data_IF_824493869520
#
_entry.id   IF_824493869520
#
_cell.length_a   1.000
_cell.length_b   1.000
_cell.length_c   1.000
_cell.angle_alpha   90.00
_cell.angle_beta   90.00
_cell.angle_gamma   90.00
#
_symmetry.space_group_name_H-M   'P 1'
#
loop_
_entity.id
_entity.type
_entity.pdbx_description
1 polymer ?
#
# COMPACT_ATOMS: atom_id res chain seq x y z
N UNK A 1 -53.49 -25.34 8.47
CA UNK A 1 -52.42 -25.69 9.18
C UNK A 1 -52.86 -25.83 10.48
N UNK A 2 -52.39 -26.44 11.48
CA UNK A 2 -52.17 -27.14 13.08
C UNK A 2 -51.08 -25.76 13.58
N UNK A 3 -51.38 -24.98 14.39
CA UNK A 3 -50.83 -24.07 15.29
C UNK A 3 -49.03 -24.60 15.58
N UNK A 4 -49.00 -26.20 15.46
CA UNK A 4 -47.65 -26.39 15.53
C UNK A 4 -46.73 -26.42 14.36
N UNK A 5 -47.65 -26.60 13.42
CA UNK A 5 -46.99 -25.92 11.77
C UNK A 5 -46.32 -25.15 11.79
N UNK A 6 -47.12 -23.99 12.09
CA UNK A 6 -46.60 -22.34 11.50
C UNK A 6 -45.41 -22.24 12.54
N UNK A 7 -45.33 -22.77 13.42
CA UNK A 7 -44.55 -22.57 14.69
C UNK A 7 -43.11 -23.38 14.16
N UNK A 8 -43.39 -24.18 13.55
CA UNK A 8 -42.16 -24.91 12.69
C UNK A 8 -41.40 -24.50 11.78
N UNK A 9 -42.48 -24.00 10.71
CA UNK A 9 -42.30 -23.18 9.88
C UNK A 9 -41.47 -21.40 10.01
N UNK A 10 -42.19 -20.81 11.19
CA UNK A 10 -41.57 -19.45 11.20
C UNK A 10 -40.19 -20.25 11.94
N UNK A 11 -39.88 -21.02 12.69
CA UNK A 11 -38.45 -21.38 13.35
C UNK A 11 -37.61 -22.12 12.05
N UNK A 12 -38.21 -22.48 11.51
CA UNK A 12 -36.98 -22.89 10.12
C UNK A 12 -36.60 -21.33 9.35
N UNK A 13 -37.41 -20.91 8.52
CA UNK A 13 -37.49 -19.15 8.02
C UNK A 13 -36.06 -18.75 9.08
N UNK A 14 -36.30 -18.79 10.08
CA UNK A 14 -35.75 -17.72 10.75
C UNK A 14 -34.59 -18.17 10.95
N UNK A 15 -34.11 -19.54 11.17
CA UNK A 15 -32.81 -20.31 11.04
C UNK A 15 -32.33 -19.96 9.76
N UNK A 16 -33.01 -19.93 8.92
CA UNK A 16 -32.48 -19.99 7.12
C UNK A 16 -32.23 -18.76 6.88
N UNK A 17 -33.16 -17.46 7.28
CA UNK A 17 -32.53 -16.38 7.71
C UNK A 17 -31.23 -15.74 8.13
N UNK A 18 -30.98 -16.34 9.51
CA UNK A 18 -29.80 -16.38 10.18
C UNK A 18 -28.54 -16.98 9.47
N UNK A 19 -28.78 -17.72 9.21
CA UNK A 19 -27.65 -18.41 8.00
C UNK A 19 -27.84 -18.13 7.03
N UNK A 20 -28.37 -16.96 6.30
CA UNK A 20 -28.07 -16.64 5.19
C UNK A 20 -27.59 -14.94 5.51
N UNK A 21 -28.16 -14.57 6.71
CA UNK A 21 -27.12 -13.45 7.39
C UNK A 21 -25.80 -13.92 7.65
N UNK A 22 -25.50 -14.94 8.37
CA UNK A 22 -24.31 -15.17 8.79
C UNK A 22 -23.48 -15.95 7.92
N UNK A 23 -23.58 -16.06 6.20
CA UNK A 23 -23.12 -16.32 5.29
C UNK A 23 -22.66 -15.10 4.26
N UNK A 24 -23.56 -13.92 4.14
CA UNK A 24 -23.34 -12.58 4.05
C UNK A 24 -22.15 -12.03 5.11
N UNK A 25 -21.59 -12.42 6.22
CA UNK A 25 -20.72 -11.38 6.93
C UNK A 25 -19.60 -12.05 7.25
N UNK A 26 -19.01 -12.77 6.33
CA UNK A 26 -17.52 -13.68 6.28
C UNK A 26 -17.19 -14.09 4.65
N UNK A 27 -16.44 -13.00 4.21
CA UNK A 27 -16.38 -13.67 2.02
C UNK A 27 -14.72 -14.01 2.88
N UNK A 28 -14.22 -14.64 1.59
CA UNK A 28 -12.90 -14.79 1.31
C UNK A 28 -12.38 -15.06 0.18
N UNK A 29 -11.34 -14.28 -0.26
CA UNK A 29 -10.46 -14.59 -1.21
C UNK A 29 -8.96 -15.29 -1.26
N UNK A 30 -8.87 -15.96 -2.21
CA UNK A 30 -6.82 -16.46 -1.85
C UNK A 30 -6.45 -15.60 -3.44
N UNK A 31 -5.55 -15.22 -3.26
CA UNK A 31 -4.66 -14.49 -4.18
C UNK A 31 -3.31 -14.76 -4.51
N UNK A 32 -2.63 -15.23 -5.60
CA UNK A 32 -1.57 -15.81 -5.67
C UNK A 32 0.07 -14.04 -5.67
N UNK A 33 0.57 -13.82 -4.93
CA UNK A 33 1.47 -12.83 -5.07
C UNK A 33 3.29 -13.63 -5.79
N UNK A 34 3.86 -13.15 -6.18
CA UNK A 34 5.23 -13.61 -6.07
C UNK A 34 6.39 -12.71 -5.48
N UNK A 35 7.23 -13.26 -4.32
CA UNK A 35 8.12 -12.84 -3.89
C UNK A 35 9.38 -13.09 -4.04
N UNK A 36 10.51 -12.49 -4.56
CA UNK A 36 12.12 -12.77 -4.42
C UNK A 36 12.65 -12.86 -3.19
N UNK A 37 13.99 -14.03 -3.05
CA UNK A 37 14.02 -14.68 -1.96
C UNK A 37 15.42 -14.78 -2.31
N UNK A 38 16.96 -14.38 -1.06
CA UNK A 38 17.67 -14.39 -1.93
C UNK A 38 18.32 -14.36 -3.08
N UNK A 39 17.97 -15.66 -3.71
CA UNK A 39 18.56 -16.07 -5.21
C UNK A 39 17.31 -16.83 -6.21
N UNK A 40 16.00 -17.07 -5.23
CA UNK A 40 14.88 -17.61 -6.39
C UNK A 40 13.55 -16.76 -5.87
N UNK A 41 12.85 -17.07 -6.85
CA UNK A 41 11.61 -16.45 -6.46
C UNK A 41 10.03 -18.10 -6.40
N UNK A 42 9.16 -17.44 -5.40
CA UNK A 42 8.30 -18.30 -4.72
C UNK A 42 7.22 -17.16 -4.68
N UNK A 43 5.62 -18.21 -5.04
CA UNK A 43 4.72 -18.04 -5.40
C UNK A 43 4.66 -17.86 -3.82
N UNK A 44 3.47 -16.61 -3.52
CA UNK A 44 3.39 -16.67 -2.25
C UNK A 44 1.29 -16.20 -2.26
N UNK A 45 1.02 -17.41 -1.72
CA UNK A 45 -0.28 -17.34 -1.71
C UNK A 45 -1.14 -16.60 -0.94
N UNK A 46 -2.20 -15.37 -0.93
CA UNK A 46 -2.73 -14.12 0.19
C UNK A 46 -4.12 -14.82 0.09
N UNK A 47 -4.30 -15.01 1.81
CA UNK A 47 -5.74 -14.96 1.78
C UNK A 47 -6.38 -13.65 2.52
N UNK A 48 -7.22 -13.09 1.52
CA UNK A 48 -8.02 -12.16 2.32
C UNK A 48 -9.52 -11.84 2.97
N UNK A 49 -9.49 -12.18 3.67
CA UNK A 49 -10.82 -12.45 4.83
C UNK A 49 -11.56 -10.74 4.93
N UNK A 50 -12.72 -10.68 4.36
CA UNK A 50 -13.63 -9.73 4.72
C UNK A 50 -14.26 -9.65 5.31
N UNK A 51 -14.95 -9.38 6.66
CA UNK A 51 -15.97 -9.06 7.77
C UNK A 51 -16.79 -7.48 6.84
N UNK A 52 -18.01 -7.85 7.43
CA UNK A 52 -18.85 -6.28 7.38
C UNK A 52 -18.54 -5.40 8.70
N UNK A 53 -18.11 -4.05 8.92
CA UNK A 53 -17.90 -3.55 9.69
C UNK A 53 -16.56 -2.14 9.13
N UNK A 54 -16.40 -1.35 9.98
CA UNK A 54 -15.43 -0.41 9.72
C UNK A 54 -14.14 -0.78 10.51
N UNK A 55 -13.07 -0.39 9.70
CA UNK A 55 -11.66 -0.62 10.00
C UNK A 55 -10.77 -1.62 8.89
N UNK A 56 -9.61 -2.02 9.38
CA UNK A 56 -8.82 -2.45 8.75
C UNK A 56 -7.99 -3.50 9.35
N UNK A 57 -8.24 -5.14 10.03
CA UNK A 57 -7.27 -5.89 11.02
C UNK A 57 -6.38 -6.93 10.20
N UNK A 58 -5.05 -6.53 10.10
CA UNK A 58 -4.04 -7.22 9.68
C UNK A 58 -3.70 -8.25 10.46
N UNK A 59 -3.86 -9.49 10.39
CA UNK A 59 -3.35 -10.07 11.60
C UNK A 59 -1.70 -10.64 10.74
N UNK A 60 -0.62 -10.40 11.90
CA UNK A 60 0.56 -10.45 11.39
C UNK A 60 1.26 -11.40 12.06
N UNK A 61 0.90 -12.96 11.43
CA UNK A 61 2.64 -13.79 11.87
C UNK A 61 3.51 -13.12 11.51
N UNK A 62 4.60 -12.92 12.15
CA UNK A 62 5.87 -12.31 12.03
C UNK A 62 6.07 -10.81 11.06
N UNK A 63 6.25 -9.83 11.59
CA UNK A 63 7.61 -8.81 10.73
C UNK A 63 7.17 -8.61 9.78
N UNK A 64 6.26 -7.61 9.06
CA UNK A 64 5.42 -7.23 7.74
C UNK A 64 6.25 -5.84 7.63
N UNK A 65 7.66 -5.95 6.50
CA UNK A 65 7.95 -4.75 6.12
C UNK A 65 7.02 -3.90 5.25
N UNK A 66 7.35 -2.44 5.95
CA UNK A 66 7.12 -1.07 5.44
C UNK A 66 6.56 -1.26 4.17
N UNK A 67 6.96 -1.72 3.00
CA UNK A 67 6.42 -1.66 1.97
C UNK A 67 5.23 -2.66 1.59
N UNK A 68 5.05 -3.82 2.25
CA UNK A 68 3.77 -4.54 2.20
C UNK A 68 3.39 -3.87 3.02
N UNK A 69 2.94 -2.84 4.19
CA UNK A 69 2.14 -2.39 4.62
C UNK A 69 1.57 -1.22 3.79
N UNK A 70 2.46 -0.68 3.28
CA UNK A 70 1.97 0.79 2.65
C UNK A 70 1.30 -0.04 1.08
N UNK A 71 1.59 -1.13 0.76
CA UNK A 71 0.70 -1.82 -0.44
C UNK A 71 -0.85 -1.96 0.01
N UNK A 72 -0.49 -2.59 1.19
CA UNK A 72 -2.25 -2.48 1.39
C UNK A 72 -3.33 -1.16 1.83
N UNK A 73 -2.18 0.01 2.15
CA UNK A 73 -2.76 0.86 2.64
C UNK A 73 -3.02 2.18 1.03
N UNK A 74 -2.15 1.79 0.04
CA UNK A 74 -2.32 1.85 -1.35
C UNK A 74 -3.51 1.32 -2.26
N UNK A 75 -3.59 -0.07 -1.66
CA UNK A 75 -4.81 -0.36 -2.43
C UNK A 75 -5.94 -0.35 -1.74
N UNK A 76 -6.07 -0.29 -0.27
CA UNK A 76 -8.04 0.76 0.19
C UNK A 76 -7.99 2.06 -0.45
N UNK A 77 -6.73 2.84 -0.62
CA UNK A 77 -7.24 4.38 -1.33
C UNK A 77 -7.17 4.15 -2.65
N UNK A 78 -6.85 3.08 -3.33
CA UNK A 78 -7.50 3.03 -4.85
C UNK A 78 -8.87 2.37 -4.41
N UNK A 79 -9.68 1.79 -3.53
CA UNK A 79 -11.01 1.83 -3.49
C UNK A 79 -12.10 2.63 -3.27
N UNK A 80 -10.92 3.30 -2.07
CA UNK A 80 -11.64 4.59 -1.64
C UNK A 80 -12.01 5.49 -3.05
N UNK A 81 -11.02 5.74 -3.89
CA UNK A 81 -10.73 6.54 -5.17
C UNK A 81 -11.88 6.71 -6.30
N UNK A 82 -12.23 5.15 -5.93
CA UNK A 82 -13.20 4.35 -7.40
C UNK A 82 -14.64 4.81 -6.21
N UNK A 83 -14.88 5.55 -5.71
CA UNK A 83 -16.49 5.53 -4.97
C UNK A 83 -17.30 3.92 -4.24
N UNK A 84 -16.20 2.97 -4.36
CA UNK A 84 -17.01 2.09 -3.71
C UNK A 84 -16.70 1.91 -2.22
N UNK A 85 -18.12 2.15 -1.59
CA UNK A 85 -17.96 2.44 -0.10
C UNK A 85 -17.43 1.12 0.43
N UNK A 86 -16.20 0.97 1.11
CA UNK A 86 -15.67 0.09 1.88
C UNK A 86 -16.36 -0.10 3.39
N UNK A 87 -17.99 -0.82 3.16
CA UNK A 87 -17.94 -1.00 4.38
C UNK A 87 -17.38 -2.40 5.21
N UNK A 88 -16.16 -2.85 5.02
CA UNK A 88 -15.59 -4.06 4.99
C UNK A 88 -13.85 -3.87 5.46
N UNK A 89 -14.09 -4.85 6.56
CA UNK A 89 -12.51 -4.70 7.68
C UNK A 89 -12.71 -5.92 6.43
N UNK A 90 -10.81 -5.89 6.29
CA UNK A 90 -9.75 -7.06 6.04
C UNK A 90 -9.23 -7.83 6.93
N UNK A 91 -8.92 -9.06 7.18
CA UNK A 91 -7.98 -9.82 7.27
C UNK A 91 -6.98 -10.40 6.30
N UNK A 92 -6.42 -9.91 6.67
CA UNK A 92 -5.22 -10.35 5.47
C UNK A 92 -3.66 -11.65 5.98
N UNK A 93 -3.62 -12.76 5.43
CA UNK A 93 -3.24 -13.31 5.97
C UNK A 93 -2.30 -14.13 4.88
N UNK A 94 -0.99 -14.62 4.59
CA UNK A 94 -0.02 -14.90 3.79
C UNK A 94 0.95 -16.57 4.38
N UNK A 95 1.36 -17.36 4.38
CA UNK A 95 2.21 -18.12 4.41
C UNK A 95 3.50 -18.26 3.28
N UNK A 96 4.20 -17.66 3.91
CA UNK A 96 6.18 -17.75 3.35
C UNK A 96 6.90 -18.83 3.53
N UNK A 97 7.65 -19.16 2.89
CA UNK A 97 8.81 -20.26 3.33
C UNK A 97 9.97 -19.31 3.86
N UNK A 98 9.99 -18.51 3.68
CA UNK A 98 10.46 -17.38 3.63
C UNK A 98 10.82 -15.71 4.81
N UNK A 99 11.06 -15.57 5.65
CA UNK A 99 10.92 -14.70 6.37
C UNK A 99 11.09 -13.37 5.57
N UNK A 100 11.72 -13.38 4.68
CA UNK A 100 12.07 -11.90 3.86
C UNK A 100 11.07 -11.91 3.11
N UNK A 101 9.67 -12.63 2.54
CA UNK A 101 8.96 -12.34 1.20
C UNK A 101 8.24 -11.00 1.11
N UNK A 102 8.73 -9.80 1.69
CA UNK A 102 7.28 -9.04 1.86
C UNK A 102 8.38 -7.45 1.21
N UNK A 103 6.98 -7.09 0.37
CA UNK A 103 7.85 -5.96 -0.80
C UNK A 103 6.20 -4.95 -1.39
N UNK A 104 7.01 -4.08 -2.05
CA UNK A 104 5.84 -3.12 -2.48
C UNK A 104 5.20 -3.66 -3.64
N UNK A 105 5.90 -4.49 -4.45
CA UNK A 105 5.14 -5.77 -5.81
C UNK A 105 4.15 -6.64 -5.40
N UNK A 106 3.54 -6.95 -3.80
CA UNK A 106 1.85 -7.44 -3.72
C UNK A 106 1.04 -6.22 -4.10
N UNK A 107 1.37 -5.43 -4.20
CA UNK A 107 0.05 -4.43 -4.24
C UNK A 107 -0.81 -4.50 -5.36
N UNK A 108 -0.19 -4.98 -6.26
CA UNK A 108 -1.33 -5.51 -7.44
C UNK A 108 -2.27 -7.02 -6.91
N UNK A 109 -1.80 -7.64 -6.50
CA UNK A 109 -2.28 -9.00 -5.87
C UNK A 109 -3.67 -8.16 -4.53
N UNK A 110 -2.99 -7.43 -3.80
CA UNK A 110 -3.65 -6.90 -3.02
C UNK A 110 -5.07 -6.35 -3.38
N UNK A 111 -4.86 -5.49 -4.25
CA UNK A 111 -5.55 -4.78 -4.81
C UNK A 111 -6.94 -5.48 -5.41
N UNK A 112 -6.11 -6.00 -6.79
CA UNK A 112 -7.30 -6.89 -7.46
C UNK A 112 -7.83 -8.06 -6.31
N UNK A 113 -7.77 -8.57 -5.76
CA UNK A 113 -8.06 -9.78 -4.65
C UNK A 113 -9.16 -8.80 -3.56
N UNK A 114 -8.93 -7.69 -3.06
CA UNK A 114 -9.65 -6.85 -2.30
C UNK A 114 -10.88 -6.39 -3.57
N UNK A 115 -10.76 -5.85 -4.42
CA UNK A 115 -11.78 -5.92 -5.32
C UNK A 115 -12.77 -6.48 -6.03
N UNK A 116 -11.88 -8.07 -5.73
CA UNK A 116 -12.85 -9.12 -6.25
C UNK A 116 -13.64 -9.41 -5.48
N UNK A 117 -13.10 -9.68 -3.61
CA UNK A 117 -13.69 -9.82 -2.82
C UNK A 117 -15.11 -8.93 -2.68
N UNK A 118 -15.00 -7.43 -3.00
CA UNK A 118 -16.31 -6.80 -3.03
C UNK A 118 -17.20 -6.98 -3.93
N UNK A 119 -17.05 -6.75 -5.04
CA UNK A 119 -17.58 -6.91 -6.33
C UNK A 119 -17.83 -8.29 -6.95
N UNK A 120 -17.34 -9.07 -6.80
CA UNK A 120 -16.88 -10.62 -7.72
C UNK A 120 -16.80 -11.64 -6.84
N UNK A 121 -17.33 -11.90 -5.58
CA UNK A 121 -16.12 -12.68 -4.68
C UNK A 121 -16.17 -13.88 -4.99
N UNK A 122 -17.25 -14.45 -5.86
CA UNK A 122 -16.50 -16.02 -6.74
C UNK A 122 -16.14 -16.08 -8.18
N UNK A 123 -15.29 -15.02 -8.31
CA UNK A 123 -13.80 -15.33 -9.16
C UNK A 123 -13.41 -16.33 -8.84
N UNK A 124 -12.56 -17.37 -9.81
CA UNK A 124 -11.53 -18.07 -9.26
C UNK A 124 -10.70 -17.13 -10.24
N UNK A 125 -9.45 -17.01 -9.27
CA UNK A 125 -7.60 -16.19 -9.59
C UNK A 125 -6.59 -17.25 -9.36
N UNK A 126 -7.07 -18.18 -8.80
CA UNK A 126 -5.61 -19.21 -8.45
C UNK A 126 -4.99 -19.53 -10.03
N UNK A 127 -5.29 -19.61 -11.21
CA UNK A 127 -4.35 -19.61 -12.02
C UNK A 127 -3.74 -18.35 -12.62
N UNK A 128 -3.41 -17.36 -11.58
CA UNK A 128 -2.94 -16.00 -12.13
C UNK A 128 -2.52 -16.07 -10.76
N UNK A 129 -1.14 -15.45 -10.81
CA UNK A 129 0.20 -15.00 -10.10
C UNK A 129 0.30 -13.30 -10.12
N UNK A 130 -0.25 -12.42 -9.70
CA UNK A 130 0.10 -10.93 -9.75
C UNK A 130 1.03 -9.89 -9.53
N UNK A 131 2.06 -9.69 -9.76
CA UNK A 131 2.69 -8.91 -9.13
C UNK A 131 3.05 -7.64 -9.90
N UNK A 132 3.20 -6.70 -8.93
CA UNK A 132 3.20 -5.02 -9.54
C UNK A 132 2.75 -3.94 -8.19
N UNK A 133 3.29 -2.50 -7.87
CA UNK A 133 3.42 -1.41 -7.29
C UNK A 133 2.16 -1.13 -7.50
N UNK A 134 1.44 -0.69 -6.31
CA UNK A 134 0.08 0.20 -6.57
C UNK A 134 0.57 1.39 -6.67
N UNK A 135 0.40 2.29 -7.74
CA UNK A 135 0.76 3.99 -7.52
C UNK A 135 -0.75 4.81 -6.82
N UNK A 136 -0.64 5.69 -6.98
CA UNK A 136 -2.32 6.75 -6.79
C UNK A 136 -2.89 6.19 -8.21
N UNK A 137 -3.91 6.25 -7.48
CA UNK A 137 -5.22 5.71 -8.88
C UNK A 137 -5.13 4.61 -9.80
N UNK A 138 -4.54 3.53 -8.90
CA UNK A 138 -4.49 1.98 -9.47
C UNK A 138 -3.58 2.05 -10.83
N UNK A 139 -2.38 2.88 -11.32
CA UNK A 139 -1.70 2.39 -12.06
C UNK A 139 -0.99 1.28 -11.72
N UNK A 140 -0.15 0.42 -12.07
CA UNK A 140 0.07 -0.94 -11.78
C UNK A 140 2.12 -0.18 -12.51
N UNK A 141 2.48 -0.05 -11.66
CA UNK A 141 4.06 0.26 -11.53
C UNK A 141 4.90 -0.98 -12.01
N UNK A 142 6.33 -1.45 -12.78
CA UNK A 142 7.19 -2.12 -13.17
C UNK A 142 7.29 -2.42 -11.29
N UNK A 143 8.72 -4.14 -11.43
CA UNK A 143 8.87 -4.32 -10.42
C UNK A 143 10.29 -5.28 -10.82
N UNK A 144 11.28 -5.15 -9.67
CA UNK A 144 12.69 -5.57 -9.56
C UNK A 144 12.64 -7.22 -9.96
N UNK A 145 13.18 -7.81 -10.67
CA UNK A 145 13.76 -9.19 -10.80
C UNK A 145 12.31 -10.39 -11.55
N UNK A 146 11.71 -9.51 -12.22
CA UNK A 146 10.81 -9.56 -13.11
C UNK A 146 11.14 -11.72 -14.19
N UNK A 147 11.99 -11.51 -14.60
CA UNK A 147 12.44 -13.01 -15.04
C UNK A 147 12.59 -13.85 -13.74
N UNK A 148 13.04 -13.84 -12.73
CA UNK A 148 12.57 -14.82 -11.64
C UNK A 148 11.61 -15.07 -11.25
N UNK A 149 10.71 -13.78 -11.07
CA UNK A 149 9.24 -13.73 -11.12
C UNK A 149 8.33 -14.85 -11.73
N UNK A 150 8.92 -14.77 -13.32
CA UNK A 150 8.16 -15.53 -14.50
C UNK A 150 8.33 -16.94 -14.31
N UNK A 151 9.57 -17.08 -13.73
CA UNK A 151 9.90 -18.40 -14.11
C UNK A 151 9.20 -19.19 -13.09
N UNK A 152 9.70 -18.75 -11.66
CA UNK A 152 8.46 -19.72 -10.84
C UNK A 152 7.06 -19.70 -10.56
N UNK A 153 6.33 -18.46 -11.42
CA UNK A 153 5.19 -19.08 -11.98
C UNK A 153 4.60 -20.23 -13.02
N UNK A 154 5.57 -20.08 -14.20
CA UNK A 154 5.78 -21.06 -14.97
C UNK A 154 5.91 -22.19 -14.43
N UNK A 155 6.95 -22.77 -13.68
CA UNK A 155 7.46 -23.96 -13.17
C UNK A 155 6.15 -24.44 -12.10
N UNK A 156 4.69 -23.65 -11.77
CA UNK A 156 3.46 -23.93 -11.48
C UNK A 156 2.73 -23.59 -12.04
N UNK A 157 3.09 -24.00 -13.47
CA UNK A 157 1.99 -24.06 -14.41
C UNK A 157 0.37 -22.73 -14.23
N UNK A 158 1.27 -21.34 -13.92
CA UNK A 158 0.55 -20.69 -13.42
C UNK A 158 0.31 -19.53 -14.48
N UNK A 159 -0.19 -18.24 -14.88
CA UNK A 159 0.09 -17.29 -15.85
C UNK A 159 0.31 -15.76 -14.64
N UNK A 160 1.59 -14.96 -15.14
CA UNK A 160 2.02 -14.05 -14.32
C UNK A 160 1.09 -12.51 -15.17
N UNK A 161 0.96 -12.22 -14.36
CA UNK A 161 0.32 -10.95 -14.62
C UNK A 161 1.10 -9.68 -14.00
N UNK A 162 1.75 -8.72 -14.76
CA UNK A 162 2.41 -7.42 -14.25
C UNK A 162 2.35 -5.99 -14.92
N UNK A 163 2.85 -5.26 -14.13
CA UNK A 163 3.18 -4.14 -14.42
C UNK A 163 4.35 -3.57 -15.32
N UNK A 164 5.20 -4.26 -15.90
CA UNK A 164 6.39 -4.09 -16.51
C UNK A 164 6.32 -4.46 -17.79
N UNK A 165 5.86 -2.98 -18.86
CA UNK A 165 6.14 -2.79 -20.14
C UNK A 165 6.95 -3.49 -20.67
N UNK A 166 8.17 -3.50 -20.63
CA UNK A 166 9.47 -4.10 -21.19
C UNK A 166 9.58 -5.63 -21.21
N UNK A 167 8.55 -6.19 -20.46
CA UNK A 167 8.64 -7.86 -19.97
C UNK A 167 7.91 -8.23 -21.06
N UNK A 168 8.06 -9.33 -21.89
CA UNK A 168 7.09 -9.54 -23.48
C UNK A 168 6.49 -10.58 -22.41
N UNK A 169 6.90 -11.33 -21.72
CA UNK A 169 6.28 -13.04 -21.44
C UNK A 169 5.50 -12.77 -20.26
N UNK A 170 4.56 -13.14 -20.05
CA UNK A 170 2.84 -13.13 -19.51
C UNK A 170 2.37 -11.92 -19.57
N UNK A 171 1.23 -11.73 -18.84
CA UNK A 171 0.10 -10.49 -19.16
C UNK A 171 0.72 -9.22 -18.73
N UNK A 172 0.37 -8.19 -19.45
CA UNK A 172 0.83 -6.51 -19.12
C UNK A 172 -0.15 -6.11 -18.69
N UNK A 173 -0.59 -5.01 -17.99
CA UNK A 173 -1.30 -4.22 -17.84
C UNK A 173 -0.74 -3.15 -17.03
N UNK A 174 -1.55 -1.74 -17.67
CA UNK A 174 -0.80 -0.37 -16.88
C UNK A 174 -1.67 0.12 -15.44
N UNK A 175 -2.29 -0.49 -15.22
CA UNK A 175 -3.73 -0.28 -14.38
C UNK A 175 -4.98 -1.44 -14.64
N UNK A 176 -5.11 -1.33 -13.17
CA UNK A 176 -5.80 -2.21 -12.09
C UNK A 176 -7.29 -2.35 -12.63
N UNK A 177 -7.87 -1.50 -13.24
CA UNK A 177 -9.17 -1.79 -14.06
C UNK A 177 -8.86 -2.93 -15.40
N UNK A 178 -8.57 -2.39 -16.31
CA UNK A 178 -7.75 -3.68 -17.09
C UNK A 178 -7.60 -4.56 -16.91
N UNK A 179 -7.02 -4.95 -15.81
CA UNK A 179 -6.62 -6.48 -15.46
C UNK A 179 -7.67 -7.00 -14.52
N UNK A 180 -8.57 -6.08 -14.01
CA UNK A 180 -10.24 -6.53 -13.28
C UNK A 180 -11.25 -6.60 -14.49
N UNK A 181 -11.43 -6.05 -15.16
CA UNK A 181 -11.91 -6.29 -16.97
C UNK A 181 -11.89 -7.60 -17.63
N UNK A 182 -10.03 -8.20 -17.48
CA UNK A 182 -9.63 -9.29 -18.47
C UNK A 182 -10.06 -10.26 -17.25
N UNK A 183 -10.15 -10.25 -15.92
CA UNK A 183 -10.68 -11.44 -14.82
C UNK A 183 -11.82 -11.18 -15.33
N UNK A 184 -12.73 -10.37 -15.04
CA UNK A 184 -14.02 -10.29 -14.99
C UNK A 184 -15.09 -10.33 -15.89
N UNK A 185 -14.52 -10.01 -17.09
CA UNK A 185 -14.87 -9.36 -18.11
C UNK A 185 -15.90 -7.91 -17.85
N UNK A 186 -16.15 -7.78 -17.07
CA UNK A 186 -17.09 -6.49 -16.18
C UNK A 186 -15.93 -5.20 -16.65
N UNK A 187 -16.78 -4.08 -17.00
CA UNK A 187 -15.81 -2.89 -17.05
C UNK A 187 -15.89 -2.27 -16.11
N UNK A 188 -15.61 -1.82 -14.96
CA UNK A 188 -15.11 -1.01 -13.56
C UNK A 188 -15.64 0.03 -13.81
N UNK A 189 -14.59 0.55 -15.17
CA UNK A 189 -14.30 1.89 -15.13
C UNK A 189 -15.53 2.75 -16.00
N UNK A 190 -16.59 1.64 -16.71
CA UNK A 190 -17.76 2.37 -16.81
C UNK A 190 -18.76 3.02 -15.77
N UNK A 191 -18.44 2.12 -14.60
CA UNK A 191 -19.22 2.55 -13.73
C UNK A 191 -18.57 3.75 -12.43
N UNK A 192 -17.14 3.35 -12.66
CA UNK A 192 -16.60 4.06 -11.83
C UNK A 192 -14.90 4.85 -12.96
N UNK A 193 -15.71 6.56 -12.78
CA UNK A 193 -14.98 7.40 -13.21
C UNK A 193 -13.58 7.38 -12.35
N UNK A 194 -12.34 6.46 -12.91
CA UNK A 194 -10.80 7.13 -12.45
C UNK A 194 -10.89 8.87 -12.74
N UNK A 195 -10.62 9.31 -11.77
CA UNK A 195 -10.35 11.12 -12.12
C UNK A 195 -8.79 11.14 -11.63
N UNK A 196 -7.99 10.68 -12.42
CA UNK A 196 -6.40 11.28 -11.99
C UNK A 196 -6.49 12.47 -11.70
N UNK A 197 -5.99 13.18 -10.42
CA UNK A 197 -6.25 14.52 -10.34
C UNK A 197 -4.87 15.03 -11.52
N UNK A 198 -5.65 16.74 -11.91
CA UNK A 198 -4.46 17.14 -12.87
C UNK A 198 -3.08 17.31 -12.14
N UNK A 199 -3.02 17.61 -11.07
CA UNK A 199 -1.68 18.14 -9.86
C UNK A 199 -1.09 16.50 -10.44
N UNK A 200 -1.02 15.57 -10.44
CA UNK A 200 -0.69 14.70 -10.39
C UNK A 200 -0.32 14.32 -12.06
N UNK A 201 -0.91 14.20 -13.00
CA UNK A 201 -0.74 14.29 -14.55
C UNK A 201 0.47 15.79 -14.50
N UNK A 202 0.20 16.60 -14.13
CA UNK A 202 1.49 17.80 -14.40
C UNK A 202 2.54 17.28 -13.83
N UNK A 203 2.63 17.11 -12.61
CA UNK A 203 4.05 16.75 -11.70
C UNK A 203 4.40 15.78 -12.65
N UNK A 204 3.99 14.67 -13.04
CA UNK A 204 4.69 13.26 -13.85
C UNK A 204 5.06 13.74 -15.29
N UNK A 205 3.97 14.33 -15.67
CA UNK A 205 4.64 15.17 -17.20
C UNK A 205 5.75 15.68 -16.99
N UNK A 206 6.05 17.05 -15.86
CA UNK A 206 6.68 17.66 -15.57
C UNK A 206 8.17 16.44 -15.71
N UNK A 207 8.55 15.73 -14.80
CA UNK A 207 9.18 14.87 -14.19
C UNK A 207 9.97 13.84 -15.61
N UNK A 208 8.39 13.59 -16.31
CA UNK A 208 8.88 12.83 -17.68
C UNK A 208 9.60 13.29 -18.61
N UNK A 209 9.37 15.07 -18.66
CA UNK A 209 10.15 15.70 -19.43
C UNK A 209 11.63 16.32 -19.25
N UNK A 210 11.56 16.00 -18.19
CA UNK A 210 13.20 16.37 -17.57
C UNK A 210 14.05 15.18 -17.63
N UNK A 211 13.62 14.12 -17.52
CA UNK A 211 14.53 13.21 -18.06
C UNK A 211 14.31 12.47 -19.33
N UNK A 212 13.60 12.81 -19.94
CA UNK A 212 13.64 12.51 -21.24
C UNK A 212 13.94 13.67 -22.35
N UNK A 213 14.51 14.68 -21.59
CA UNK A 213 14.71 15.78 -22.56
C UNK A 213 16.88 15.64 -22.46
N UNK A 214 16.69 15.14 -21.51
CA UNK A 214 18.43 15.00 -21.07
C UNK A 214 18.48 13.49 -21.89
N UNK A 215 18.04 12.46 -22.02
CA UNK A 215 18.07 11.67 -23.00
C UNK A 215 17.96 11.00 -24.35
N UNK A 216 17.12 12.36 -24.91
CA UNK A 216 17.10 13.02 -26.06
C UNK A 216 18.84 13.47 -26.41
N UNK A 217 19.53 14.07 -25.69
CA UNK A 217 20.75 14.97 -25.86
C UNK A 217 21.63 13.83 -25.60
N UNK A 218 21.47 12.71 -24.99
CA UNK A 218 22.70 11.74 -25.27
C UNK A 218 22.51 9.97 -25.84
N UNK A 219 21.35 9.84 -26.22
CA UNK A 219 20.46 8.31 -26.47
C UNK A 219 19.63 8.99 -27.50
N UNK A 220 19.28 9.68 -28.44
CA UNK A 220 18.22 9.87 -29.04
C UNK A 220 17.35 8.54 -29.89
N UNK A 221 18.37 7.65 -30.46
CA UNK A 221 18.39 6.63 -30.93
C UNK A 221 18.08 5.11 -30.00
N UNK A 222 18.04 5.45 -28.78
CA UNK A 222 18.29 4.30 -27.83
C UNK A 222 16.58 3.33 -27.92
N UNK A 223 16.83 2.34 -27.72
CA UNK A 223 15.59 1.79 -28.12
C UNK A 223 14.35 1.98 -26.51
N UNK A 224 15.02 2.46 -25.41
CA UNK A 224 14.69 2.66 -24.23
C UNK A 224 13.48 4.53 -24.37
N UNK A 225 14.47 4.93 -25.03
CA UNK A 225 13.92 6.18 -25.44
C UNK A 225 12.76 6.43 -26.51
N UNK A 226 12.93 5.62 -27.67
CA UNK A 226 11.86 5.71 -28.33
C UNK A 226 10.36 4.69 -27.91
N UNK A 227 10.54 3.92 -27.15
CA UNK A 227 9.60 3.68 -26.10
C UNK A 227 9.01 4.95 -24.82
N UNK A 228 9.75 5.78 -24.34
CA UNK A 228 9.14 6.73 -24.17
C UNK A 228 8.23 7.39 -24.68
N UNK A 229 9.27 7.93 -26.11
CA UNK A 229 8.25 8.47 -26.81
C UNK A 229 6.58 8.07 -27.06
N UNK A 230 6.95 6.95 -27.18
CA UNK A 230 5.67 6.16 -27.75
C UNK A 230 4.26 6.22 -25.99
N UNK A 231 5.12 6.12 -25.32
CA UNK A 231 4.26 6.32 -23.74
C UNK A 231 3.82 8.09 -23.56
N UNK A 232 4.46 8.43 -23.77
CA UNK A 232 4.16 10.03 -23.63
C UNK A 232 2.85 10.28 -24.70
N UNK A 233 3.06 9.91 -25.86
CA UNK A 233 1.53 9.85 -26.67
C UNK A 233 0.68 9.31 -26.06
N UNK A 234 0.73 8.24 -25.83
CA UNK A 234 0.18 7.84 -24.85
C UNK A 234 -0.46 8.24 -23.51
N UNK A 235 0.28 9.59 -23.42
CA UNK A 235 -0.02 9.83 -21.70
C UNK A 235 0.19 8.68 -20.56
N UNK A 236 1.13 7.92 -21.00
CA UNK A 236 1.90 7.05 -19.92
C UNK A 236 3.17 7.79 -19.45
N UNK A 237 2.68 8.79 -18.73
CA UNK A 237 3.92 9.52 -18.35
C UNK A 237 4.98 8.99 -17.52
N UNK A 238 4.49 7.89 -15.98
CA UNK A 238 4.92 7.43 -15.28
C UNK A 238 6.24 5.57 -15.88
N UNK A 239 5.65 5.37 -17.02
CA UNK A 239 6.17 4.35 -17.97
C UNK A 239 7.29 5.06 -18.69
N UNK A 240 6.88 5.91 -19.10
CA UNK A 240 8.06 6.85 -20.14
C UNK A 240 9.05 7.56 -19.41
N UNK A 241 9.11 7.86 -18.35
CA UNK A 241 9.58 8.53 -17.12
C UNK A 241 10.90 7.41 -16.61
N UNK A 242 10.19 6.39 -16.66
CA UNK A 242 10.87 4.97 -16.30
C UNK A 242 12.08 4.37 -17.49
N UNK A 243 11.02 4.39 -18.61
CA UNK A 243 12.48 4.35 -20.19
C UNK A 243 13.23 5.18 -20.28
N UNK A 244 13.16 6.61 -20.20
CA UNK A 244 14.52 7.47 -20.05
C UNK A 244 15.06 7.92 -18.90
N UNK A 245 14.60 7.08 -17.99
CA UNK A 245 15.71 6.56 -16.50
C UNK A 245 16.37 5.71 -16.47
N UNK A 246 15.68 4.46 -17.47
CA UNK A 246 16.93 3.92 -17.69
C UNK A 246 18.03 4.06 -19.20
N UNK A 247 17.24 4.57 -20.44
CA UNK A 247 18.55 4.77 -20.95
C UNK A 247 19.41 5.92 -20.49
N UNK A 248 19.04 6.58 -19.85
CA UNK A 248 20.20 8.07 -19.25
C UNK A 248 21.00 6.62 -18.23
N UNK A 249 20.30 6.26 -17.21
CA UNK A 249 21.06 5.16 -16.99
C UNK A 249 22.66 4.40 -17.42
N UNK A 250 21.85 4.25 -18.58
CA UNK A 250 23.03 3.04 -19.74
C UNK A 250 23.85 4.03 -20.36
N UNK A 251 23.78 5.10 -20.93
CA UNK A 251 24.35 5.88 -21.19
C UNK A 251 25.06 6.92 -21.13
N UNK A 252 24.56 7.78 -19.88
CA UNK A 252 25.21 9.19 -19.55
C UNK A 252 26.25 8.41 -18.22
N UNK A 253 27.20 8.07 -18.43
CA UNK A 253 28.47 7.38 -17.55
C UNK A 253 29.10 8.78 -16.77
N UNK A 254 29.24 9.91 -17.07
CA UNK A 254 30.24 11.08 -16.64
C UNK A 254 30.26 11.43 -15.49
N UNK A 255 29.84 10.59 -14.43
CA UNK A 255 29.84 11.06 -13.22
C UNK A 255 30.82 10.50 -11.72
N UNK A 256 30.83 11.79 -11.40
CA UNK A 256 32.31 11.50 -10.29
C UNK A 256 31.19 11.02 -8.50
N UNK A 257 32.41 10.24 -7.94
CA UNK A 257 32.05 10.40 -6.99
C UNK A 257 31.54 11.45 -5.84
N UNK A 258 32.63 12.76 -6.26
CA UNK A 258 32.43 13.48 -5.64
C UNK A 258 30.89 14.39 -5.91
N UNK A 259 31.06 14.84 -6.82
CA UNK A 259 29.63 14.92 -7.78
C UNK A 259 28.49 14.22 -7.26
N UNK A 260 28.21 13.01 -7.15
CA UNK A 260 27.30 12.47 -6.21
C UNK A 260 26.71 12.82 -4.42
N UNK A 261 28.52 12.57 -4.08
CA UNK A 261 28.37 13.04 -2.59
C UNK A 261 27.63 14.35 -2.17
N UNK A 262 27.77 15.20 -3.24
CA UNK A 262 27.70 16.84 -2.95
C UNK A 262 26.13 16.97 -3.06
N UNK A 263 25.52 15.87 -4.33
CA UNK A 263 24.20 15.72 -4.56
C UNK A 263 23.13 15.24 -3.27
N UNK A 264 24.01 14.02 -2.74
CA UNK A 264 23.03 13.68 -1.34
C UNK A 264 23.17 14.24 -0.46
N UNK A 265 24.43 15.48 -0.24
CA UNK A 265 24.35 16.24 0.99
C UNK A 265 23.29 17.27 0.26
N UNK A 266 22.88 17.99 -0.21
CA UNK A 266 21.93 18.78 -0.44
C UNK A 266 20.68 18.40 -1.12
N UNK A 267 20.07 17.10 -1.23
CA UNK A 267 19.09 15.95 -1.05
C UNK A 267 18.57 16.16 0.12
N UNK A 268 20.00 15.20 1.13
CA UNK A 268 19.38 15.71 2.20
C UNK A 268 18.87 17.00 3.22
N UNK A 269 19.58 17.89 2.81
CA UNK A 269 18.76 19.25 3.26
C UNK A 269 17.78 19.36 3.21
N UNK A 270 17.64 19.15 1.19
CA UNK A 270 16.14 19.49 0.99
C UNK A 270 14.83 18.52 1.05
N UNK A 271 15.38 17.32 2.55
CA UNK A 271 14.35 16.45 2.74
C UNK A 271 13.88 16.99 3.90
N UNK A 272 15.04 17.31 4.79
CA UNK A 272 14.84 18.16 6.08
C UNK A 272 13.58 19.23 6.11
N UNK A 273 14.10 20.15 4.95
CA UNK A 273 13.01 21.05 4.62
C UNK A 273 11.47 20.85 4.10
N UNK A 274 11.21 19.91 3.54
CA UNK A 274 9.96 19.53 2.71
C UNK A 274 9.66 18.40 3.77
N UNK A 275 10.18 17.68 4.85
CA UNK A 275 9.24 16.86 5.84
C UNK A 275 8.01 17.42 6.33
N UNK A 276 7.84 18.90 6.57
CA UNK A 276 7.14 19.48 7.30
C UNK A 276 5.71 19.83 7.06
N UNK A 277 5.96 19.55 5.20
CA UNK A 277 5.37 19.91 3.92
C UNK A 277 4.18 18.35 3.80
N UNK A 278 4.68 17.24 4.55
CA UNK A 278 3.88 15.83 4.35
C UNK A 278 2.58 16.35 4.68
N UNK A 279 1.75 16.72 4.14
CA UNK A 279 -0.45 16.16 4.47
C UNK A 279 -0.70 15.39 4.16
N UNK A 280 -0.74 14.34 2.94
CA UNK A 280 -1.07 13.28 2.50
C UNK A 280 -0.58 11.48 2.59
N UNK A 281 -1.20 11.23 2.25
CA UNK A 281 -0.88 9.31 2.33
C UNK A 281 0.04 9.45 0.99
N UNK A 282 -0.52 10.90 0.27
CA UNK A 282 0.49 10.36 -0.95
C UNK A 282 1.71 11.47 -1.07
N UNK A 283 1.84 12.11 -0.09
CA UNK A 283 3.20 13.07 0.29
C UNK A 283 4.12 12.12 0.96
N UNK A 284 3.55 11.12 1.85
CA UNK A 284 4.37 10.31 2.45
C UNK A 284 4.64 9.58 1.90
N UNK A 285 4.22 8.73 0.70
CA UNK A 285 4.58 8.20 -0.05
C UNK A 285 5.62 8.43 -0.78
N UNK A 286 5.53 9.91 -1.43
CA UNK A 286 6.52 10.30 -2.15
C UNK A 286 7.80 10.21 -1.72
N UNK A 287 7.47 11.01 -0.03
CA UNK A 287 8.82 10.70 0.80
C UNK A 287 9.76 10.08 0.75
N UNK A 288 8.82 8.92 1.28
CA UNK A 288 9.16 7.40 1.40
C UNK A 288 9.78 6.61 0.27
N UNK A 289 9.22 6.74 -0.64
CA UNK A 289 10.05 6.31 -2.02
C UNK A 289 11.07 7.43 -2.17
N UNK A 290 11.40 8.62 -1.94
CA UNK A 290 13.00 9.36 -2.34
C UNK A 290 13.63 9.11 -1.15
N UNK A 291 13.01 8.65 0.12
CA UNK A 291 13.90 7.87 1.34
C UNK A 291 14.87 6.80 0.61
N UNK A 292 14.24 5.59 0.17
CA UNK A 292 14.32 4.64 -0.25
C UNK A 292 15.39 4.75 -1.36
N UNK A 293 15.10 5.23 -2.71
CA UNK A 293 16.33 5.87 -3.65
C UNK A 293 17.53 6.62 -3.58
N UNK A 294 17.21 7.53 -1.90
CA UNK A 294 18.13 7.87 -1.65
C UNK A 294 19.24 6.86 -0.98
N UNK A 295 18.57 6.43 -0.13
CA UNK A 295 19.52 4.71 0.53
C UNK A 295 20.13 4.09 -0.01
N UNK A 296 19.70 3.50 -1.61
CA UNK A 296 19.94 2.79 -2.52
C UNK A 296 21.32 3.34 -3.46
N UNK A 297 20.81 4.87 -3.41
CA UNK A 297 21.93 5.96 -4.40
C UNK A 297 23.50 5.62 -3.42
N UNK A 298 22.95 6.32 -2.03
CA UNK A 298 24.00 6.05 -0.87
C UNK A 298 24.77 4.81 -0.69
N UNK A 299 24.25 3.38 -0.92
CA UNK A 299 24.78 1.91 -0.69
C UNK A 299 25.57 1.95 -2.00
N UNK A 300 25.11 2.41 -3.19
CA UNK A 300 25.86 2.06 -4.71
C UNK A 300 26.40 2.79 -4.98
N UNK A 301 27.04 3.59 -4.24
CA UNK A 301 27.89 5.41 -4.92
C UNK A 301 28.85 4.67 -5.56
N UNK A 302 29.73 3.54 -5.51
CA UNK A 302 30.69 2.92 -6.37
C UNK A 302 30.41 2.57 -7.89
N UNK A 303 28.55 2.75 -8.30
CA UNK A 303 28.23 2.76 -9.49
C UNK A 303 27.59 3.95 -9.69
N UNK A 304 28.57 4.87 -10.44
CA UNK A 304 28.44 6.54 -10.00
C UNK A 304 27.46 7.26 -10.98
N UNK A 305 27.32 6.05 -12.08
CA UNK A 305 26.10 6.54 -12.92
C UNK A 305 24.95 6.23 -12.37
N UNK A 306 24.55 4.72 -12.15
CA UNK A 306 23.74 4.15 -11.30
C UNK A 306 22.80 5.27 -10.28
N UNK A 307 24.15 5.70 -9.39
CA UNK A 307 23.79 6.47 -8.13
C UNK A 307 23.28 8.32 -8.65
N UNK A 308 23.66 8.61 -9.68
CA UNK A 308 23.62 9.27 -9.59
C UNK A 308 22.08 9.66 -10.44
N UNK A 309 21.47 8.83 -11.37
CA UNK A 309 20.38 9.08 -12.04
C UNK A 309 19.22 7.98 -10.65
N UNK A 310 19.69 7.69 -9.55
CA UNK A 310 18.56 7.06 -8.95
C UNK A 310 18.58 8.82 -7.88
N UNK A 311 19.76 8.87 -7.59
CA UNK A 311 19.32 10.69 -6.82
C UNK A 311 17.95 11.39 -7.56
N UNK A 312 18.41 11.50 -9.23
CA UNK A 312 17.36 11.92 -9.99
C UNK A 312 16.25 11.53 -9.65
N UNK A 313 15.58 10.15 -9.78
CA UNK A 313 14.39 9.79 -9.61
C UNK A 313 14.32 10.14 -7.65
N UNK A 314 15.26 10.18 -7.18
CA UNK A 314 14.63 11.01 -5.24
C UNK A 314 14.07 12.70 -5.65
N UNK A 315 14.67 13.40 -6.36
CA UNK A 315 14.26 14.85 -6.96
C UNK A 315 13.19 14.97 -7.50
N UNK A 316 13.09 13.99 -8.58
CA UNK A 316 11.54 13.44 -9.06
C UNK A 316 9.68 13.14 -8.08
N UNK A 317 10.84 12.65 -7.10
CA UNK A 317 9.56 11.92 -6.19
C UNK A 317 9.24 13.28 -5.11
N UNK A 318 10.32 13.88 -5.00
CA UNK A 318 9.91 15.08 -4.06
C UNK A 318 9.29 15.88 -4.48
N UNK A 319 8.92 16.58 -6.16
CA UNK A 319 8.07 17.21 -6.03
C UNK A 319 6.72 16.99 -5.90
N UNK A 320 6.30 15.89 -5.88
CA UNK A 320 4.91 15.17 -5.25
C UNK A 320 4.95 16.06 -4.05
N UNK A 321 5.68 16.24 -2.99
CA UNK A 321 5.33 16.41 -1.54
C UNK A 321 5.11 17.88 -1.06
N UNK A 322 4.14 18.24 -0.44
CA UNK A 322 3.12 19.03 -0.16
C UNK A 322 2.40 19.87 -1.41
N UNK A 323 1.86 18.51 -2.62
CA UNK A 323 1.56 19.22 -3.63
C UNK A 323 0.27 18.46 -3.88
N UNK A 324 0.53 17.32 -3.49
CA UNK A 324 -1.13 16.34 -3.17
C UNK A 324 -1.66 16.86 -2.75
N UNK A 325 -3.30 16.14 -3.38
CA UNK A 325 -4.47 16.31 -2.81
C UNK A 325 -5.31 15.49 -2.34
N UNK A 326 -5.42 15.00 -1.33
CA UNK A 326 -5.97 13.78 -0.59
C UNK A 326 -6.47 13.96 0.69
N UNK A 327 -6.36 12.56 1.67
CA UNK A 327 -6.42 12.27 2.97
C UNK A 327 -5.92 13.21 3.27
N UNK A 328 -6.16 14.40 4.66
CA UNK A 328 -4.84 14.97 5.23
C UNK A 328 -4.63 14.81 6.66
N UNK A 329 -3.56 14.55 7.13
CA UNK A 329 -3.44 14.29 8.34
C UNK A 329 -2.55 12.88 8.35
N UNK A 330 -1.89 11.89 6.95
CA UNK A 330 -1.31 11.13 7.53
C UNK A 330 0.42 11.29 7.41
N UNK A 331 0.83 10.55 8.99
CA UNK A 331 2.20 10.42 9.30
C UNK A 331 3.31 9.52 9.10
N UNK A 332 4.44 9.56 8.03
CA UNK A 332 5.40 8.55 8.45
C UNK A 332 6.79 9.28 9.23
N UNK A 333 6.59 9.08 10.73
CA UNK A 333 7.94 9.55 11.07
C UNK A 333 8.59 8.73 11.85
N UNK A 334 9.27 7.95 10.60
CA UNK A 334 10.65 6.75 11.17
C UNK A 334 11.76 7.42 11.38
N UNK A 335 11.92 7.49 12.70
CA UNK A 335 13.34 7.22 13.14
C UNK A 335 13.08 6.35 14.56
N UNK A 336 13.39 5.64 14.24
CA UNK A 336 13.41 4.30 15.39
C UNK A 336 14.43 4.42 16.52
N UNK A 337 15.48 4.91 16.42
CA UNK A 337 16.60 5.15 17.24
C UNK A 337 16.63 6.57 18.17
N UNK A 338 16.01 7.58 18.38
CA UNK A 338 15.87 8.94 19.22
C UNK A 338 14.66 8.75 19.68
N UNK A 339 14.02 7.89 20.45
CA UNK A 339 12.89 8.09 21.31
C UNK A 339 13.00 6.85 22.24
N UNK A 340 13.89 6.96 23.29
CA UNK A 340 14.03 6.38 24.46
C UNK A 340 14.36 7.76 25.19
N UNK A 341 13.33 8.56 26.06
CA UNK A 341 13.98 9.33 27.16
C UNK A 341 13.17 10.66 26.88
N UNK A 342 12.19 11.23 27.55
CA UNK A 342 11.68 12.47 28.03
C UNK A 342 10.81 12.93 27.79
N UNK A 343 9.82 12.92 28.99
CA UNK A 343 8.88 14.12 29.01
C UNK A 343 7.08 13.59 29.12
N UNK A 344 6.61 14.00 30.38
CA UNK A 344 4.79 13.92 30.62
C UNK A 344 4.58 14.93 30.98
N UNK A 345 3.05 15.21 30.55
CA UNK A 345 2.35 16.20 30.56
C UNK A 345 2.20 17.64 30.07
N UNK A 346 1.33 18.11 29.24
CA UNK A 346 0.74 19.39 28.81
C UNK A 346 0.93 19.35 27.26
N UNK A 347 0.20 18.43 26.20
CA UNK A 347 0.16 18.71 24.87
C UNK A 347 -1.20 19.01 24.63
N UNK A 348 -1.97 20.37 24.76
CA UNK A 348 -2.97 20.23 23.82
C UNK A 348 -3.21 20.05 23.01
N UNK A 349 -4.24 19.20 23.16
CA UNK A 349 -4.75 18.05 22.02
C UNK A 349 -5.23 18.77 20.70
N UNK A 350 -5.92 20.04 20.80
CA UNK A 350 -5.93 21.07 19.62
C UNK A 350 -4.65 20.87 18.67
N UNK A 351 -3.42 20.41 18.65
CA UNK A 351 -2.15 20.60 17.57
C UNK A 351 -1.96 19.46 16.98
N UNK A 352 -2.70 18.28 17.52
CA UNK A 352 -2.35 17.05 16.72
C UNK A 352 -2.63 17.04 15.26
N UNK A 353 -2.10 17.26 14.40
CA UNK A 353 -2.22 17.34 12.77
C UNK A 353 -2.19 16.31 12.35
N UNK A 354 -1.62 14.59 13.12
CA UNK A 354 -1.31 13.54 12.59
C UNK A 354 -1.53 12.42 12.72
N UNK A 355 -1.69 11.23 12.06
CA UNK A 355 -2.25 10.21 12.47
C UNK A 355 -1.51 9.11 13.40
N UNK A 356 -0.48 8.83 13.13
CA UNK A 356 0.65 8.53 14.14
C UNK A 356 0.96 9.07 15.58
N UNK A 357 0.97 10.38 15.26
CA UNK A 357 0.94 11.19 16.96
C UNK A 357 -0.26 10.80 17.60
N UNK A 358 -1.11 10.97 17.06
CA UNK A 358 -2.86 10.62 17.41
C UNK A 358 -2.70 9.21 18.00
N UNK A 359 -2.50 8.49 17.05
CA UNK A 359 -2.08 6.53 17.46
C UNK A 359 -1.09 6.70 18.73
N UNK A 360 -0.27 7.84 19.23
CA UNK A 360 1.33 6.87 19.83
C UNK A 360 0.39 7.71 20.93
N UNK A 361 0.43 8.83 20.96
CA UNK A 361 -0.32 9.74 21.88
C UNK A 361 -1.95 9.29 22.25
N UNK A 362 -2.93 8.64 21.87
CA UNK A 362 -3.92 7.61 22.57
C UNK A 362 -3.20 6.33 22.79
N UNK A 363 -2.40 5.58 22.36
CA UNK A 363 -1.67 4.51 23.03
C UNK A 363 -0.92 5.13 24.53
N UNK A 364 -0.42 5.93 24.50
CA UNK A 364 0.22 6.53 25.99
C UNK A 364 -0.94 7.14 26.94
N UNK A 365 -1.79 7.65 26.16
CA UNK A 365 -2.41 8.02 27.19
C UNK A 365 -3.38 6.86 27.78
N UNK A 366 -3.85 6.07 26.93
CA UNK A 366 -4.49 4.53 27.44
C UNK A 366 -3.84 4.11 27.87
N UNK A 367 -2.07 3.53 28.30
CA UNK A 367 -1.41 3.04 28.97
C UNK A 367 -1.06 3.68 30.39
N UNK A 368 -0.74 4.81 29.94
CA UNK A 368 -0.83 5.85 31.09
C UNK A 368 -1.97 5.99 32.35
N UNK A 369 -3.23 5.97 31.54
CA UNK A 369 -4.69 6.68 32.29
C UNK A 369 -4.70 5.31 32.37
N UNK A 370 -4.64 3.82 32.58
CA UNK A 370 -4.56 1.86 33.26
C UNK A 370 -3.84 1.95 34.06
N UNK A 371 -2.28 2.37 33.69
CA UNK A 371 -1.49 2.10 34.42
C UNK A 371 -1.32 2.46 35.85
N UNK A 372 -1.59 4.09 35.45
CA UNK A 372 -0.95 4.97 36.62
C UNK A 372 -2.66 5.90 37.63
N UNK A 373 -3.29 6.02 36.61
CA UNK A 373 -4.62 6.48 37.45
C UNK A 373 -5.81 5.46 37.06
N UNK A 374 -6.41 5.63 38.85
CA UNK A 374 -7.66 4.33 38.20
C UNK A 374 -9.05 4.78 37.93
N UNK A 375 -8.67 5.42 36.24
CA UNK A 375 -9.63 6.24 35.67
C UNK A 375 -10.68 5.47 35.56
N UNK A 376 -12.25 5.09 35.63
CA UNK A 376 -13.11 4.79 35.39
C UNK A 376 -13.74 4.60 34.11
N UNK A 377 -13.66 3.39 33.50
CA UNK A 377 -13.94 2.44 32.68
C UNK A 377 -14.70 3.63 31.38
N UNK A 378 -15.88 4.64 32.10
CA UNK A 378 -16.66 5.26 31.61
C UNK A 378 -16.37 6.67 30.49
N UNK A 379 -14.99 7.07 31.32
CA UNK A 379 -14.06 8.59 30.42
C UNK A 379 -13.18 7.83 29.48
N UNK A 380 -12.99 6.71 29.46
CA UNK A 380 -12.28 6.19 28.02
C UNK A 380 -13.25 5.56 27.24
N UNK A 381 -14.42 5.45 27.63
CA UNK A 381 -15.55 5.02 26.15
C UNK A 381 -16.08 6.17 25.96
N UNK A 382 -15.96 7.56 26.77
CA UNK A 382 -16.95 8.41 26.06
C UNK A 382 -15.76 9.30 24.96
N UNK A 383 -14.54 9.19 24.52
CA UNK A 383 -13.75 9.86 23.71
C UNK A 383 -13.04 8.78 22.45
N UNK A 384 -13.57 7.29 22.80
CA UNK A 384 -13.46 6.49 21.90
C UNK A 384 -14.35 6.62 20.64
N UNK A 385 -15.64 7.28 20.39
CA UNK A 385 -16.68 7.60 19.11
C UNK A 385 -15.83 8.96 18.45
N UNK A 386 -15.36 9.80 19.18
CA UNK A 386 -14.65 10.91 18.50
C UNK A 386 -13.57 10.15 17.52
N UNK A 387 -12.60 9.26 18.15
CA UNK A 387 -11.40 8.65 17.59
C UNK A 387 -11.61 7.79 16.62
N UNK A 388 -12.31 6.59 16.49
CA UNK A 388 -13.79 5.97 16.12
C UNK A 388 -13.90 6.58 14.84
N UNK A 389 -14.37 7.74 14.43
CA UNK A 389 -14.90 8.87 13.50
C UNK A 389 -14.00 9.11 12.86
N UNK A 390 -12.64 9.49 13.09
CA UNK A 390 -11.28 10.23 12.68
C UNK A 390 -10.39 9.41 12.55
N UNK A 391 -10.17 8.59 12.86
CA UNK A 391 -9.08 7.54 13.23
C UNK A 391 -9.30 6.04 12.83
N UNK A 392 -8.89 5.71 11.58
CA UNK A 392 -8.86 3.99 11.62
C UNK A 392 -8.52 3.02 12.48
N UNK A 393 -8.23 3.54 13.61
CA UNK A 393 -7.60 2.59 14.85
C UNK A 393 -7.74 0.69 15.09
N UNK A 394 -8.93 0.63 14.29
CA UNK A 394 -9.52 -0.77 14.34
C UNK A 394 -8.05 -1.58 13.57
N UNK A 395 -6.50 -2.67 14.27
CA UNK A 395 -6.31 -3.42 13.88
C UNK A 395 -4.70 -3.52 14.50
N UNK A 396 -4.52 -2.68 15.19
CA UNK A 396 -3.02 -2.89 15.68
C UNK A 396 -3.07 -2.60 17.67
N UNK A 397 -4.56 -2.12 18.37
CA UNK A 397 -3.72 -2.66 19.47
C UNK A 397 -4.76 -3.19 20.64
N UNK A 398 -5.41 -4.52 20.32
CA UNK A 398 -5.84 -5.50 21.05
C UNK A 398 -5.14 -6.82 21.01
N UNK A 399 -4.66 -7.23 20.04
CA UNK A 399 -3.65 -8.09 20.04
C UNK A 399 -2.16 -7.78 20.39
N UNK A 400 -1.52 -6.86 19.96
CA UNK A 400 -0.10 -6.44 21.00
C UNK A 400 -0.37 -6.18 21.87
N UNK A 401 -1.42 -5.52 23.03
CA UNK A 401 -1.86 -5.65 24.35
C UNK A 401 -1.67 -6.61 25.05
N UNK A 402 -2.60 -7.69 24.47
CA UNK A 402 -2.78 -8.98 24.98
C UNK A 402 -1.50 -9.79 24.99
N UNK A 403 -0.71 -9.73 23.50
CA UNK A 403 1.18 -10.48 23.83
C UNK A 403 1.57 -9.67 24.91
N UNK A 404 1.20 -8.39 24.74
CA UNK A 404 2.15 -7.51 26.17
C UNK A 404 1.86 -8.03 27.47
N UNK A 405 0.59 -8.02 27.76
CA UNK A 405 0.24 -7.56 29.21
C UNK A 405 0.02 -9.22 29.68
N UNK A 406 0.00 -10.29 28.78
CA UNK A 406 -0.82 -11.45 28.93
C UNK A 406 -1.51 -12.12 29.57
N UNK A 407 -2.63 -10.89 30.18
CA UNK A 407 -3.89 -11.03 30.66
C UNK A 407 -4.83 -11.45 29.85
N UNK A 408 -5.68 -12.38 30.16
CA UNK A 408 -7.03 -13.55 29.16
C UNK A 408 -8.40 -12.20 29.70
N UNK A 409 -8.46 -11.46 30.48
CA UNK A 409 -9.32 -11.03 30.96
C UNK A 409 -9.90 -9.71 29.64
N UNK A 410 -9.21 -9.30 28.73
CA UNK A 410 -9.48 -8.50 28.54
C UNK A 410 -9.59 -8.83 26.28
N UNK A 411 -9.45 -10.04 26.30
CA UNK A 411 -9.99 -10.95 25.10
C UNK A 411 -11.33 -11.06 25.32
N UNK A 412 -11.64 -11.10 26.55
CA UNK A 412 -13.30 -11.59 27.04
C UNK A 412 -14.25 -10.21 26.75
N UNK A 413 -13.14 -8.82 27.05
CA UNK A 413 -14.27 -7.73 26.57
C UNK A 413 -13.81 -7.11 25.24
N UNK A 414 -13.06 -7.44 24.66
CA UNK A 414 -12.81 -7.54 22.99
C UNK A 414 -13.65 -8.40 22.26
N UNK A 415 -14.02 -9.76 22.51
CA UNK A 415 -15.34 -10.47 22.03
C UNK A 415 -16.61 -10.28 22.43
N UNK A 416 -16.74 -9.58 23.52
CA UNK A 416 -18.09 -8.75 23.85
C UNK A 416 -18.57 -7.77 23.00
N UNK A 417 -17.71 -7.08 22.81
CA UNK A 417 -18.08 -5.52 22.24
C UNK A 417 -17.71 -5.70 20.41
N UNK A 418 -17.70 -7.22 20.47
CA UNK A 418 -18.17 -7.71 19.07
C UNK A 418 -19.50 -7.88 18.85
N UNK A 419 -20.36 -7.88 19.76
CA UNK A 419 -22.07 -8.28 20.07
C UNK A 419 -22.69 -7.28 20.25
N UNK A 420 -22.30 -6.29 20.09
CA UNK A 420 -23.08 -4.79 20.08
C UNK A 420 -22.87 -3.69 18.77
#
# INVERSE_FOLDING_TARGET
MNSKDILIYASISSLLLMSFILFQTHRYIEINAVAITNNSAEIVPIKIEATIGQGNYVNLNSYIDNNFQYSIKMSDEFIKSIGIENIYQYKISFESNSYYSSGSSAGLALTIGKLLLITAPHFDVRNYVFTGVILPFGIIGAVSGIDKKYEAVLKNNKTLIHGNENFKKGLYFNNVFEVYKFITKRDLAKKHKLKIPEWYNKIMREITLELCNKTESIAPNSKEFQKALEAIKKGHYYSAASFCFIANYKYDKNHTKLEIAEEIREIKKKIEKIKNKVLTIYDAEALGMALDRLKDAEQNINNTSYSYWRLQTVKGWLKFVGNTTGIKNYCPNMDLSTYYIYYPFETKINKLTCYYDVEKTLFKVYATVLLTYNVSDKKLLSVLPYYQKHFSLWGYTNLEYYNYTKDKTHLIIALTSFSI
#
